data_IF_487516100630
#
_entry.id   IF_487516100630
#
_cell.length_a   1.000
_cell.length_b   1.000
_cell.length_c   1.000
_cell.angle_alpha   90.00
_cell.angle_beta   90.00
_cell.angle_gamma   90.00
#
_symmetry.space_group_name_H-M   'P 1'
#
loop_
_entity.id
_entity.type
_entity.pdbx_description
1 polymer ?
#
# COMPACT_ATOMS: atom_id res chain seq x y z
N UNK A 1 13.96 -3.90 23.40
CA UNK A 1 14.23 -2.46 22.87
C UNK A 1 13.68 -1.67 23.70
N UNK A 2 14.03 -0.58 24.08
CA UNK A 2 13.92 0.67 25.12
C UNK A 2 12.32 0.61 24.58
N UNK A 3 11.01 0.85 26.08
CA UNK A 3 9.79 1.22 25.42
C UNK A 3 10.09 2.66 25.30
N UNK A 4 9.91 3.18 24.45
CA UNK A 4 9.68 5.14 23.91
C UNK A 4 9.39 5.27 25.78
N UNK A 5 9.75 6.42 26.48
CA UNK A 5 9.43 7.10 27.24
C UNK A 5 7.91 8.29 27.01
N UNK A 6 7.33 8.06 27.80
CA UNK A 6 6.17 8.75 27.92
C UNK A 6 6.41 10.25 27.33
N UNK A 7 5.90 10.55 25.98
CA UNK A 7 5.73 11.48 25.15
C UNK A 7 4.49 12.39 25.65
N UNK A 8 4.75 14.08 24.97
CA UNK A 8 4.07 14.87 24.85
C UNK A 8 3.18 14.68 23.61
N UNK A 9 1.90 14.66 23.22
CA UNK A 9 1.05 14.95 22.26
C UNK A 9 1.69 16.07 21.15
N UNK A 10 1.88 15.37 20.04
CA UNK A 10 2.54 16.65 19.19
C UNK A 10 1.67 17.63 18.81
N UNK A 11 0.52 17.33 19.24
CA UNK A 11 -0.31 18.54 18.33
C UNK A 11 -0.29 19.77 19.47
N UNK A 12 -0.63 21.07 19.18
CA UNK A 12 0.11 22.13 20.07
C UNK A 12 -1.34 22.40 20.63
N UNK A 13 -0.86 22.56 21.60
CA UNK A 13 -1.99 22.78 22.93
C UNK A 13 -2.63 21.32 23.37
N UNK A 14 -1.87 20.38 23.05
CA UNK A 14 -3.04 19.08 23.85
C UNK A 14 -1.88 18.78 24.76
N UNK A 15 -2.26 18.96 25.98
CA UNK A 15 -1.73 18.68 27.13
C UNK A 15 -1.77 16.63 27.57
N UNK A 16 -2.17 15.89 27.18
CA UNK A 16 -1.78 14.75 27.00
C UNK A 16 -0.81 14.15 26.95
N UNK A 17 -0.25 13.39 27.69
CA UNK A 17 1.05 12.10 28.10
C UNK A 17 0.80 10.68 27.48
N UNK A 18 1.22 10.41 26.69
CA UNK A 18 1.22 8.77 26.48
C UNK A 18 2.20 8.18 25.54
N UNK A 19 2.60 7.05 25.28
CA UNK A 19 3.94 5.86 24.73
C UNK A 19 3.75 6.20 23.54
N UNK A 20 2.95 6.88 22.54
CA UNK A 20 2.80 7.64 21.30
C UNK A 20 3.41 9.02 20.77
N UNK A 21 3.48 9.54 19.96
CA UNK A 21 3.44 10.27 19.38
C UNK A 21 1.90 11.60 19.10
N UNK A 22 1.08 10.86 19.27
CA UNK A 22 -0.57 11.94 19.05
C UNK A 22 -1.35 10.42 20.15
N UNK A 23 -2.15 11.25 20.90
CA UNK A 23 -3.23 11.14 21.89
C UNK A 23 -3.90 10.27 20.88
N UNK A 24 -5.19 9.66 21.48
CA UNK A 24 -5.81 8.49 21.25
C UNK A 24 -6.99 9.26 20.32
N UNK A 25 -7.17 10.52 20.51
CA UNK A 25 -8.42 11.31 19.48
C UNK A 25 -7.77 11.99 18.61
N UNK A 26 -6.12 12.70 18.41
CA UNK A 26 -5.70 13.14 17.55
C UNK A 26 -4.76 12.13 16.44
N UNK A 27 -4.39 11.23 17.12
CA UNK A 27 -4.68 9.28 16.52
C UNK A 27 -6.26 9.36 15.37
N UNK A 28 -7.16 9.21 16.10
CA UNK A 28 -8.09 9.41 15.40
C UNK A 28 -8.58 10.22 14.12
N UNK A 29 -8.35 11.60 14.81
CA UNK A 29 -8.55 12.52 13.37
C UNK A 29 -7.38 12.39 12.71
N UNK A 30 -6.40 12.18 12.89
CA UNK A 30 -5.06 11.77 11.71
C UNK A 30 -5.74 10.65 11.06
N UNK A 31 -6.15 9.22 11.76
CA UNK A 31 -6.54 8.59 10.83
C UNK A 31 -7.63 9.14 9.82
N UNK A 32 -8.79 9.39 10.23
CA UNK A 32 -9.98 9.67 9.35
C UNK A 32 -9.40 10.59 8.47
N UNK A 33 -8.86 11.76 8.60
CA UNK A 33 -8.01 12.34 7.66
C UNK A 33 -7.30 11.40 6.30
N UNK A 34 -6.42 10.42 7.24
CA UNK A 34 -5.82 10.13 6.05
C UNK A 34 -6.91 8.91 5.49
N UNK A 35 -7.44 8.59 6.13
CA UNK A 35 -8.84 7.74 4.97
C UNK A 35 -9.36 8.33 4.20
N UNK A 36 -9.95 9.54 4.34
CA UNK A 36 -10.53 10.56 3.74
C UNK A 36 -9.78 10.80 2.38
N UNK A 37 -8.44 11.21 2.69
CA UNK A 37 -7.53 11.96 1.52
C UNK A 37 -6.47 11.32 1.32
N UNK A 38 -6.34 9.64 1.69
CA UNK A 38 -5.03 8.75 0.65
C UNK A 38 -5.97 7.83 0.15
N UNK A 39 -6.59 7.26 -0.80
CA UNK A 39 -7.32 6.08 -1.50
C UNK A 39 -6.76 5.21 -1.11
N UNK A 40 -5.40 5.22 -1.21
CA UNK A 40 -4.35 4.04 -0.84
C UNK A 40 -4.81 3.25 0.40
N UNK A 41 -5.01 4.43 1.33
CA UNK A 41 -5.15 3.91 2.93
C UNK A 41 -6.50 3.18 3.59
N UNK A 42 -7.48 3.91 2.77
CA UNK A 42 -8.82 3.20 2.76
C UNK A 42 -8.75 1.65 2.35
N UNK A 43 -8.27 1.16 1.29
CA UNK A 43 -8.26 0.14 0.42
C UNK A 43 -7.19 -1.41 0.39
N UNK A 44 -6.60 -1.24 1.65
CA UNK A 44 -5.96 -1.92 1.77
C UNK A 44 -6.06 -2.76 3.05
N UNK A 45 -7.29 -3.32 3.21
CA UNK A 45 -8.16 -4.20 3.61
C UNK A 45 -7.57 -5.76 3.45
N UNK A 46 -7.93 -6.47 4.76
CA UNK A 46 -7.86 -7.95 4.78
C UNK A 46 -8.29 -8.80 3.36
N UNK A 47 -9.29 -8.18 3.00
CA UNK A 47 -9.84 -8.69 1.35
C UNK A 47 -9.40 -8.74 0.05
N UNK A 48 -8.50 -7.47 0.05
CA UNK A 48 -7.57 -6.95 -0.65
C UNK A 48 -6.30 -7.29 -0.33
N UNK A 49 -5.66 -7.91 0.55
CA UNK A 49 -4.50 -8.59 0.67
C UNK A 49 -4.87 -10.06 0.00
N UNK A 50 -6.01 -10.95 0.33
CA UNK A 50 -6.28 -11.93 -0.13
C UNK A 50 -6.35 -11.58 -1.61
N UNK A 51 -6.95 -10.97 -2.38
CA UNK A 51 -7.43 -10.72 -4.04
C UNK A 51 -6.04 -10.72 -4.44
N UNK A 52 -4.69 -9.46 -3.81
CA UNK A 52 -3.50 -9.78 -4.52
C UNK A 52 -2.72 -10.70 -4.73
N UNK A 53 -3.09 -11.46 -3.18
CA UNK A 53 -2.39 -13.02 -3.38
C UNK A 53 -3.04 -13.93 -4.31
N UNK A 54 -4.42 -13.91 -3.98
CA UNK A 54 -4.49 -14.83 -5.62
C UNK A 54 -4.67 -14.35 -6.63
N UNK A 55 -4.36 -13.01 -7.11
CA UNK A 55 -3.99 -12.73 -8.06
C UNK A 55 -2.45 -12.97 -8.47
N UNK A 56 -1.50 -12.83 -7.94
CA UNK A 56 -0.08 -13.20 -8.15
C UNK A 56 -0.07 -15.27 -8.12
N UNK A 57 -1.19 -15.78 -7.26
CA UNK A 57 -0.99 -16.95 -7.45
C UNK A 57 -1.26 -17.85 -8.64
N UNK A 58 -2.64 -16.96 -8.71
CA UNK A 58 -3.23 -17.42 -10.47
C UNK A 58 -2.35 -16.91 -11.36
N UNK A 59 -1.81 -16.16 -11.37
CA UNK A 59 -0.34 -15.62 -12.19
C UNK A 59 0.80 -16.67 -12.60
N UNK A 60 1.61 -16.86 -11.13
CA UNK A 60 2.17 -18.00 -11.07
C UNK A 60 1.49 -19.29 -11.62
N UNK A 61 0.95 -20.26 -11.35
CA UNK A 61 0.42 -21.00 -12.14
C UNK A 61 0.11 -21.43 -13.25
N UNK A 62 -0.29 -20.14 -14.01
CA UNK A 62 -0.22 -19.63 -15.59
C UNK A 62 0.96 -19.48 -16.41
N UNK A 63 1.62 -18.49 -15.84
CA UNK A 63 2.80 -17.77 -16.39
C UNK A 63 4.04 -18.16 -15.60
N UNK A 64 3.94 -19.40 -14.56
CA UNK A 64 5.23 -19.46 -13.71
C UNK A 64 6.06 -17.95 -13.37
N UNK A 65 6.83 -18.07 -12.87
CA UNK A 65 7.68 -16.89 -12.22
C UNK A 65 8.10 -15.66 -13.42
N UNK A 66 6.97 -15.28 -14.37
CA UNK A 66 7.10 -14.30 -15.83
C UNK A 66 6.31 -12.95 -14.99
N UNK A 67 7.50 -11.90 -15.52
CA UNK A 67 6.98 -10.24 -15.50
C UNK A 67 6.75 -10.23 -16.96
N UNK A 68 5.68 -9.23 -17.15
CA UNK A 68 5.55 -8.60 -18.71
C UNK A 68 6.65 -7.41 -19.03
N UNK A 69 6.84 -6.90 -17.78
CA UNK A 69 7.77 -5.99 -18.28
C UNK A 69 7.10 -4.57 -17.97
N UNK A 70 7.56 -3.74 -17.10
CA UNK A 70 7.28 -1.78 -17.47
C UNK A 70 8.26 -0.82 -17.50
N UNK A 71 7.72 -0.71 -18.47
CA UNK A 71 9.08 0.14 -19.22
C UNK A 71 10.32 -0.46 -19.88
N UNK A 72 10.13 -2.10 -19.80
CA UNK A 72 11.36 -2.97 -20.30
C UNK A 72 10.50 -4.31 -21.04
N UNK A 73 11.39 -4.95 -21.48
CA UNK A 73 11.05 -6.62 -22.51
C UNK A 73 10.55 -7.19 -21.02
N UNK A 74 9.57 -7.81 -21.48
CA UNK A 74 9.11 -9.58 -20.50
C UNK A 74 10.38 -10.44 -20.15
N UNK A 75 10.32 -10.96 -18.55
CA UNK A 75 11.60 -11.40 -17.92
C UNK A 75 11.25 -12.27 -16.74
N UNK A 76 12.00 -13.07 -16.68
CA UNK A 76 11.88 -14.26 -15.33
C UNK A 76 12.02 -13.21 -14.10
N UNK A 77 11.05 -13.27 -12.73
CA UNK A 77 11.21 -12.46 -11.71
C UNK A 77 10.51 -13.88 -10.28
N UNK A 78 11.52 -13.52 -9.67
CA UNK A 78 11.19 -14.39 -8.41
C UNK A 78 9.99 -13.64 -7.52
N UNK A 79 10.13 -12.42 -7.32
CA UNK A 79 9.03 -11.77 -6.57
C UNK A 79 8.03 -10.95 -7.32
N UNK A 80 7.19 -11.26 -7.31
CA UNK A 80 5.80 -10.50 -8.37
C UNK A 80 4.58 -10.45 -7.30
N UNK A 81 4.77 -9.27 -7.68
CA UNK A 81 3.54 -8.26 -6.63
C UNK A 81 2.55 -7.85 -8.03
N UNK A 82 1.24 -7.85 -7.47
CA UNK A 82 -0.10 -7.48 -7.83
C UNK A 82 -0.21 -5.71 -7.59
N UNK A 83 -0.30 -5.43 -8.73
CA UNK A 83 -0.88 -3.54 -9.10
C UNK A 83 -1.70 -3.76 -9.53
N UNK A 84 -2.56 -2.03 -9.17
CA UNK A 84 -3.55 -1.50 -10.50
C UNK A 84 -3.11 -1.64 -11.27
N UNK A 85 -3.73 -2.08 -12.28
CA UNK A 85 -3.56 -1.56 -14.37
C UNK A 85 -3.95 -0.59 -14.10
N UNK A 86 -4.77 0.36 -13.28
CA UNK A 86 -4.95 1.73 -13.60
C UNK A 86 -4.65 2.24 -12.06
N UNK A 87 -3.49 3.24 -11.76
CA UNK A 87 -2.62 3.55 -10.37
C UNK A 87 -4.11 4.48 -9.61
N UNK A 88 -4.32 3.98 -8.46
CA UNK A 88 -5.29 4.80 -7.53
C UNK A 88 -5.18 5.87 -7.33
N UNK A 89 -4.14 6.47 -7.62
CA UNK A 89 -3.97 7.86 -7.41
C UNK A 89 -4.02 8.94 -8.82
N UNK A 90 -3.68 8.60 -10.16
CA UNK A 90 -4.63 9.01 -10.89
C UNK A 90 -6.48 8.78 -11.12
N UNK A 91 -7.07 8.18 -9.59
CA UNK A 91 -8.64 8.17 -10.23
C UNK A 91 -8.80 6.51 -10.81
N UNK A 92 -7.75 5.65 -10.52
CA UNK A 92 -7.99 4.53 -10.62
C UNK A 92 -8.83 3.50 -9.44
N UNK A 93 -9.84 2.72 -9.83
CA UNK A 93 -10.70 1.94 -9.02
C UNK A 93 -9.81 1.27 -8.24
N UNK A 94 -9.95 1.59 -6.99
CA UNK A 94 -9.16 0.54 -5.49
C UNK A 94 -9.61 -0.58 -5.82
N UNK A 95 -10.88 -1.05 -6.07
CA UNK A 95 -11.48 -2.12 -6.57
C UNK A 95 -11.62 -2.96 -8.26
N UNK A 96 -10.67 -2.15 -8.87
CA UNK A 96 -10.27 -2.63 -10.51
C UNK A 96 -9.36 -3.21 -10.44
N UNK A 97 -9.27 -3.96 -11.69
CA UNK A 97 -8.89 -5.02 -12.31
C UNK A 97 -6.91 -4.85 -11.77
N UNK A 98 -5.97 -6.20 -11.20
CA UNK A 98 -5.05 -6.41 -11.03
C UNK A 98 -3.90 -6.56 -11.95
N UNK A 99 -2.93 -6.16 -12.26
CA UNK A 99 -1.62 -6.93 -13.11
C UNK A 99 -0.82 -7.46 -12.33
N UNK A 100 -0.03 -8.50 -12.91
CA UNK A 100 0.67 -9.33 -11.82
C UNK A 100 2.42 -9.03 -12.55
N UNK A 101 3.41 -7.78 -11.71
CA UNK A 101 4.68 -7.74 -12.01
C UNK A 101 5.71 -7.94 -10.88
N UNK A 102 6.80 -7.94 -11.72
CA UNK A 102 7.46 -8.22 -10.55
C UNK A 102 8.19 -6.75 -9.88
N UNK A 103 8.58 -6.50 -8.34
CA UNK A 103 8.43 -5.59 -7.68
C UNK A 103 9.43 -4.48 -8.07
N UNK A 104 10.54 -4.16 -9.02
CA UNK A 104 10.92 -3.50 -9.50
C UNK A 104 10.25 -2.99 -10.74
N UNK A 105 10.10 -3.52 -11.06
CA UNK A 105 8.66 -3.27 -12.20
C UNK A 105 7.22 -2.57 -11.65
N UNK A 106 7.08 -3.06 -10.53
CA UNK A 106 5.75 -2.25 -10.17
C UNK A 106 5.79 -0.92 -9.58
N UNK A 107 7.40 -0.62 -8.31
CA UNK A 107 7.98 0.58 -8.24
C UNK A 107 8.35 1.88 -9.83
N UNK A 108 8.78 1.10 -10.94
CA UNK A 108 9.02 2.14 -12.14
C UNK A 108 7.12 2.36 -12.45
N UNK A 109 6.51 1.64 -12.08
CA UNK A 109 4.83 2.03 -12.85
C UNK A 109 4.48 2.93 -11.87
N UNK A 110 4.65 3.06 -10.73
CA UNK A 110 4.74 4.35 -9.87
C UNK A 110 5.49 6.05 -10.04
N UNK A 111 6.64 5.38 -10.63
CA UNK A 111 7.65 6.54 -11.06
C UNK A 111 7.34 7.31 -12.38
N UNK A 112 6.31 6.66 -13.10
CA UNK A 112 6.01 6.99 -14.83
C UNK A 112 5.15 7.71 -14.31
N UNK A 113 4.50 8.01 -13.21
CA UNK A 113 3.11 8.74 -13.00
C UNK A 113 3.39 10.14 -11.97
#
# INVERSE_FOLDING_TARGET
>A
MPRSGKRVCRIPGCPAIQGDSLCGDHRREHDRHQHATTPTKTTRDWQERQRRARAVRDHVAQHGNWCPGVGRPPHAAADLTANHVVPIARGGDPRGPLTVVCRPCNSRQADRF
#
